data_IF_232047107383
#
_entry.id   IF_232047107383
#
_cell.length_a   1.000
_cell.length_b   1.000
_cell.length_c   1.000
_cell.angle_alpha   90.00
_cell.angle_beta   90.00
_cell.angle_gamma   90.00
#
_symmetry.space_group_name_H-M   'P 1'
#
loop_
_entity.id
_entity.type
_entity.pdbx_description
1 polymer ?
#
# COMPACT_ATOMS: atom_id res chain seq x y z
N UNK A 1 5.20 -9.21 -9.98
CA UNK A 1 5.27 -9.09 -11.33
C UNK A 1 5.51 -8.21 -11.71
N UNK A 2 6.69 -7.80 -13.20
CA UNK A 2 6.85 -6.98 -14.01
C UNK A 2 6.09 -5.42 -14.08
N UNK A 3 6.11 -4.38 -13.84
CA UNK A 3 4.91 -3.51 -14.43
C UNK A 3 3.77 -3.30 -13.08
N UNK A 4 3.66 -3.71 -11.83
CA UNK A 4 2.73 -3.68 -11.01
C UNK A 4 3.60 -2.23 -10.12
N UNK A 5 2.03 -1.59 -9.75
CA UNK A 5 1.97 -0.57 -8.88
C UNK A 5 1.69 -0.59 -7.55
N UNK A 6 2.66 -0.30 -6.41
CA UNK A 6 2.66 -0.33 -5.40
C UNK A 6 2.05 1.21 -4.57
N UNK A 7 1.39 1.39 -4.10
CA UNK A 7 0.72 2.63 -3.28
C UNK A 7 1.66 3.02 -2.38
N UNK A 8 1.53 4.09 -1.60
CA UNK A 8 2.00 4.59 -1.04
C UNK A 8 1.91 4.32 0.84
N UNK A 9 2.77 3.89 1.46
CA UNK A 9 2.21 3.48 2.98
C UNK A 9 1.83 2.05 3.08
N UNK A 10 1.70 1.08 2.08
CA UNK A 10 1.48 -0.19 1.76
C UNK A 10 2.26 -1.25 2.84
N UNK A 11 1.50 -2.28 3.46
CA UNK A 11 2.64 -3.33 4.25
C UNK A 11 2.08 -4.21 3.46
N UNK A 12 3.04 -4.82 3.16
CA UNK A 12 3.51 -6.36 2.29
C UNK A 12 3.83 -7.50 3.61
N UNK A 13 3.17 -8.74 3.38
CA UNK A 13 3.59 -9.65 4.57
C UNK A 13 4.89 -10.15 3.94
N UNK A 14 5.48 -11.03 5.04
CA UNK A 14 6.84 -11.82 4.77
C UNK A 14 6.09 -13.02 3.49
N UNK A 15 6.97 -13.39 2.66
CA UNK A 15 6.81 -14.30 1.44
C UNK A 15 5.36 -13.91 0.99
N UNK A 16 5.01 -13.08 0.61
CA UNK A 16 3.80 -12.25 -0.30
C UNK A 16 4.25 -11.98 -1.54
N UNK A 17 3.40 -12.66 -2.93
CA UNK A 17 3.66 -12.66 -4.42
C UNK A 17 2.88 -11.73 -4.77
N UNK A 18 3.25 -10.37 -4.82
CA UNK A 18 2.45 -9.27 -5.67
C UNK A 18 2.44 -9.75 -6.97
N UNK A 19 0.96 -9.91 -7.77
CA UNK A 19 0.67 -9.47 -9.02
C UNK A 19 -0.44 -9.00 -9.38
N UNK A 20 -1.03 -7.95 -8.84
CA UNK A 20 -1.84 -7.00 -9.09
C UNK A 20 -1.29 -5.48 -8.67
N UNK A 21 -1.58 -4.56 -8.86
CA UNK A 21 -1.57 -3.38 -8.00
C UNK A 21 -2.46 -3.35 -7.04
N UNK A 22 -1.53 -2.53 -5.97
CA UNK A 22 -2.23 -2.06 -4.06
C UNK A 22 -2.45 -1.09 -4.07
N UNK A 23 -3.36 -0.46 -3.38
CA UNK A 23 -3.83 0.68 -3.04
C UNK A 23 -3.18 1.45 -1.95
N UNK A 24 -2.66 2.41 -1.63
CA UNK A 24 -2.59 3.68 -0.74
C UNK A 24 -2.54 2.56 0.61
N UNK A 25 -1.63 2.67 1.50
CA UNK A 25 -2.28 1.96 2.75
C UNK A 25 -2.97 0.50 3.06
N UNK A 26 -2.82 -0.12 2.15
CA UNK A 26 -3.37 -1.34 1.92
C UNK A 26 -2.72 -2.33 2.79
N UNK A 27 -2.84 -3.18 3.69
CA UNK A 27 -2.23 -4.67 4.19
C UNK A 27 -2.35 -5.77 3.22
N UNK A 28 -1.62 -6.50 2.69
CA UNK A 28 -1.29 -7.82 1.71
C UNK A 28 -0.38 -8.69 2.17
N UNK A 29 -0.76 -10.11 1.89
CA UNK A 29 -0.43 -11.09 2.28
C UNK A 29 -0.76 -12.39 1.56
N UNK A 30 0.22 -13.04 1.20
CA UNK A 30 -0.05 -14.31 0.41
C UNK A 30 0.44 -14.59 -0.37
N UNK A 31 0.01 -15.99 -1.36
CA UNK A 31 0.43 -16.13 -2.64
C UNK A 31 -0.54 -16.92 -3.59
N UNK A 32 -1.04 -16.09 -4.67
CA UNK A 32 -0.85 -14.65 -4.65
C UNK A 32 -1.19 -13.79 -3.41
N UNK A 33 -0.69 -12.95 -3.21
CA UNK A 33 -0.99 -11.61 -2.36
C UNK A 33 -2.52 -11.13 -2.04
N UNK A 34 -2.96 -10.98 -1.11
CA UNK A 34 -4.45 -10.39 -1.06
C UNK A 34 -4.89 -9.57 -0.19
N UNK A 35 -5.07 -8.19 -0.55
CA UNK A 35 -6.00 -7.64 0.57
C UNK A 35 -6.59 -8.20 2.34
N UNK A 36 -6.06 -7.68 3.39
CA UNK A 36 -6.34 -8.63 4.64
C UNK A 36 -7.29 -7.21 4.69
N UNK A 37 -6.44 -5.79 5.01
CA UNK A 37 -7.24 -4.45 5.68
C UNK A 37 -6.92 -2.88 5.03
N UNK A 38 -7.31 -2.22 5.28
CA UNK A 38 -6.28 -0.68 5.48
C UNK A 38 -5.57 -0.28 6.79
N UNK A 39 -4.70 0.23 6.48
CA UNK A 39 -3.79 0.63 7.70
C UNK A 39 -4.71 2.07 8.64
N UNK A 40 -5.62 2.53 7.65
CA UNK A 40 -6.82 3.66 8.33
C UNK A 40 -7.52 3.74 7.78
N UNK A 41 -8.81 4.74 7.99
CA UNK A 41 -9.97 4.95 7.39
C UNK A 41 -9.68 5.69 5.97
N UNK A 42 -10.67 6.18 5.10
CA UNK A 42 -10.71 6.46 3.60
C UNK A 42 -10.14 8.24 4.10
N UNK A 43 -10.79 8.82 5.17
CA UNK A 43 -10.37 10.23 5.38
C UNK A 43 -8.95 10.82 5.71
N UNK A 44 -8.20 9.76 6.36
CA UNK A 44 -6.94 9.45 7.11
C UNK A 44 -5.85 9.29 5.37
N UNK A 45 -6.40 8.26 4.69
CA UNK A 45 -5.24 8.00 3.80
C UNK A 45 -5.21 9.16 3.05
N UNK A 46 -6.75 10.08 2.26
CA UNK A 46 -6.37 11.12 1.74
C UNK A 46 -5.64 12.16 2.25
N UNK A 47 -5.26 12.44 3.98
CA UNK A 47 -5.15 13.60 4.61
C UNK A 47 -3.38 13.20 4.72
N UNK A 48 -3.29 12.06 4.46
CA UNK A 48 -1.55 11.37 4.75
C UNK A 48 -0.93 11.54 2.89
N UNK A 49 -2.24 11.21 1.67
CA UNK A 49 -1.62 11.46 0.40
C UNK A 49 -1.16 13.04 0.26
N UNK A 50 -2.27 13.70 0.75
CA UNK A 50 -2.51 15.03 0.64
C UNK A 50 -0.94 16.21 1.10
N UNK A 51 -0.69 15.70 2.57
CA UNK A 51 0.25 15.74 3.16
C UNK A 51 1.90 15.83 2.43
N UNK A 52 1.78 14.64 1.77
CA UNK A 52 2.98 14.22 1.19
C UNK A 52 4.19 13.55 2.28
N UNK A 53 3.82 13.76 3.33
CA UNK A 53 5.21 14.36 4.18
C UNK A 53 6.82 13.26 4.08
N UNK A 54 6.48 12.43 3.33
CA UNK A 54 7.37 11.76 3.13
C UNK A 54 8.65 11.94 1.58
N UNK A 55 8.09 13.09 0.98
CA UNK A 55 8.80 14.02 -0.13
C UNK A 55 9.30 14.89 0.26
N UNK A 56 8.30 15.60 1.87
CA UNK A 56 9.06 17.08 2.30
C UNK A 56 10.89 16.79 3.15
N UNK A 57 11.10 15.24 3.13
CA UNK A 57 12.35 14.84 3.85
C UNK A 57 13.53 14.54 2.89
N UNK A 58 13.13 14.75 1.61
CA UNK A 58 14.34 14.51 0.70
C UNK A 58 14.65 16.04 -0.20
#
# INVERSE_FOLDING_TARGET
MPGVKIGHGVIIGANAVITKDILPSTIVAGVPAKPLRMRFSGPVIAHLLEMAWVELAA
#
